data_IF_423547364819
#
_entry.id   IF_423547364819
#
_cell.length_a   1.000
_cell.length_b   1.000
_cell.length_c   1.000
_cell.angle_alpha   90.00
_cell.angle_beta   90.00
_cell.angle_gamma   90.00
#
_symmetry.space_group_name_H-M   'P 1'
#
loop_
_entity.id
_entity.type
_entity.pdbx_description
1 polymer ?
#
# COMPACT_ATOMS: atom_id res chain seq x y z
N UNK A 1 -5.74 1.79 19.45
CA UNK A 1 -6.90 1.39 19.67
C UNK A 1 -6.58 0.99 17.95
N UNK A 2 -6.34 -0.12 17.06
CA UNK A 2 -5.65 -0.93 15.55
C UNK A 2 -6.86 -1.36 15.91
N UNK A 3 -8.01 -0.44 14.47
CA UNK A 3 -8.63 -0.56 13.95
C UNK A 3 -8.18 -1.87 12.71
N UNK A 4 -8.79 -3.54 13.34
CA UNK A 4 -9.79 -4.24 12.54
C UNK A 4 -10.37 -3.30 11.40
N UNK A 5 -9.93 -3.55 10.51
CA UNK A 5 -10.72 -4.58 9.53
C UNK A 5 -10.25 -4.58 7.75
N UNK A 6 -8.50 -4.99 7.88
CA UNK A 6 -8.05 -4.62 6.44
C UNK A 6 -8.48 -5.48 5.73
N UNK A 7 -9.49 -6.70 6.14
CA UNK A 7 -10.04 -7.78 5.24
C UNK A 7 -11.40 -7.44 4.48
N UNK A 8 -10.50 -7.67 3.08
CA UNK A 8 -11.59 -7.13 1.67
C UNK A 8 -11.80 -9.03 1.30
N UNK A 9 -13.07 -8.60 0.88
CA UNK A 9 -13.74 -9.66 0.09
C UNK A 9 -13.82 -9.88 -1.81
N UNK A 10 -13.10 -10.94 -2.03
CA UNK A 10 -13.21 -11.19 -3.52
C UNK A 10 -14.44 -10.41 -4.11
N UNK A 11 -14.17 -10.13 -5.21
CA UNK A 11 -14.99 -8.59 -6.47
C UNK A 11 -15.32 -7.48 -5.19
N UNK A 12 -14.74 -7.52 -3.91
CA UNK A 12 -14.94 -5.56 -3.26
C UNK A 12 -14.30 -5.22 -3.91
N UNK A 13 -14.90 -3.77 -3.67
CA UNK A 13 -13.74 -2.55 -4.13
C UNK A 13 -12.38 -2.23 -3.78
N UNK A 14 -11.63 -1.74 -4.08
CA UNK A 14 -10.00 -1.67 -3.31
C UNK A 14 -10.53 -0.48 -2.87
N UNK A 15 -10.49 -0.15 -1.28
CA UNK A 15 -10.35 1.18 -0.84
C UNK A 15 -9.04 1.93 -0.99
N UNK A 16 -7.72 0.82 -1.05
CA UNK A 16 -6.82 1.26 -0.26
C UNK A 16 -5.40 1.14 -1.50
N UNK A 17 -4.75 1.32 -2.19
CA UNK A 17 -4.13 0.90 -3.51
C UNK A 17 -2.93 0.42 -3.01
N UNK A 18 -2.10 -0.79 -3.07
CA UNK A 18 -1.06 -1.58 -3.02
C UNK A 18 -1.27 -3.17 -2.83
N UNK A 19 -0.25 -3.33 -1.68
CA UNK A 19 -0.30 -4.97 -1.99
C UNK A 19 -1.02 -5.66 -0.82
N UNK A 20 -1.72 -6.69 -1.14
CA UNK A 20 -2.95 -7.21 -0.53
C UNK A 20 -2.32 -8.99 -0.73
N UNK A 21 -2.76 -9.47 0.31
CA UNK A 21 -2.40 -10.99 0.94
C UNK A 21 -3.58 -11.92 0.60
N UNK A 22 -3.68 -12.82 0.20
CA UNK A 22 -4.92 -13.71 -0.11
C UNK A 22 -4.99 -14.76 1.31
N UNK A 23 -6.08 -14.90 1.42
CA UNK A 23 -6.08 -16.05 2.63
C UNK A 23 -4.60 -17.21 2.52
N UNK A 24 -4.53 -17.86 1.30
CA UNK A 24 -3.56 -18.92 1.12
C UNK A 24 -1.86 -18.34 1.17
N UNK A 25 -1.66 -16.84 1.83
CA UNK A 25 -0.21 -15.93 1.35
C UNK A 25 -0.13 -15.48 0.52
N UNK A 26 -0.32 -15.51 -0.91
CA UNK A 26 -0.43 -14.84 -2.28
C UNK A 26 0.22 -13.72 -2.62
N UNK A 27 0.89 -12.89 -2.32
CA UNK A 27 0.57 -11.47 -1.80
C UNK A 27 0.24 -10.88 -3.45
N UNK A 28 -0.26 -9.79 -4.00
CA UNK A 28 -0.58 -9.14 -5.15
C UNK A 28 -1.25 -7.68 -5.03
N UNK A 29 -0.20 -7.07 -6.02
CA UNK A 29 -0.70 -5.40 -5.62
C UNK A 29 -1.74 -4.74 -6.42
N UNK A 30 -2.76 -4.41 -6.11
CA UNK A 30 -4.20 -3.60 -6.24
C UNK A 30 -4.03 -2.36 -6.52
N UNK A 31 -4.90 -1.28 -7.27
CA UNK A 31 -5.12 -0.13 -7.20
C UNK A 31 -6.64 0.23 -6.95
N UNK A 32 -6.66 1.72 -6.44
CA UNK A 32 -7.71 2.28 -5.80
C UNK A 32 -9.29 2.11 -6.60
N UNK A 33 -10.42 1.52 -6.11
CA UNK A 33 -11.13 0.81 -7.20
C UNK A 33 -10.98 -0.23 -8.46
N UNK A 34 -9.58 -1.24 -8.11
CA UNK A 34 -9.74 -2.29 -8.78
C UNK A 34 -10.58 -3.16 -7.88
N UNK A 35 -11.04 -4.24 -8.46
CA UNK A 35 -11.79 -5.36 -7.65
C UNK A 35 -11.05 -6.52 -6.87
N UNK A 36 -11.21 -7.12 -6.22
CA UNK A 36 -10.33 -8.34 -5.23
C UNK A 36 -10.65 -9.37 -6.58
N UNK A 37 -9.52 -9.95 -6.94
CA UNK A 37 -9.85 -11.28 -7.98
C UNK A 37 -9.80 -12.52 -7.06
N UNK A 38 -10.18 -13.59 -7.54
CA UNK A 38 -10.14 -15.31 -6.82
C UNK A 38 -8.52 -15.14 -6.36
N UNK A 39 -8.51 -15.70 -4.85
CA UNK A 39 -6.52 -15.96 -4.37
C UNK A 39 -6.17 -16.99 -6.17
N UNK A 40 -4.99 -16.21 -6.70
CA UNK A 40 -4.51 -17.05 -7.49
C UNK A 40 -4.03 -18.12 -7.05
N UNK A 41 -3.86 -18.49 -6.20
CA UNK A 41 -3.08 -20.59 -6.06
C UNK A 41 -4.65 -21.25 -5.80
N UNK A 42 -5.92 -21.11 -5.04
CA UNK A 42 -6.95 -21.45 -5.04
C UNK A 42 -7.97 -21.87 -6.50
N UNK A 43 -7.89 -20.49 -7.20
CA UNK A 43 -8.81 -20.13 -8.01
C UNK A 43 -10.20 -19.77 -7.49
N UNK A 44 -10.19 -19.55 -6.28
CA UNK A 44 -11.89 -19.58 -5.10
C UNK A 44 -11.31 -18.40 -4.50
N UNK A 45 -13.11 -18.29 -4.31
CA UNK A 45 -13.15 -16.73 -3.67
C UNK A 45 -12.67 -16.70 -2.29
N UNK A 46 -11.35 -15.39 -2.05
CA UNK A 46 -10.73 -15.19 -0.99
C UNK A 46 -11.15 -13.83 0.04
N UNK A 47 -10.34 -14.13 1.37
CA UNK A 47 -10.02 -13.00 1.96
C UNK A 47 -9.02 -12.33 1.70
N UNK A 48 -8.49 -10.92 1.19
CA UNK A 48 -7.55 -9.87 1.12
C UNK A 48 -6.93 -9.03 2.11
N UNK A 49 -5.80 -9.24 2.99
CA UNK A 49 -5.72 -8.67 3.98
C UNK A 49 -4.62 -7.69 3.13
N UNK A 50 -4.50 -6.04 3.57
CA UNK A 50 -3.90 -5.15 3.28
C UNK A 50 -2.40 -5.42 4.22
N UNK A 51 -1.47 -5.73 2.81
CA UNK A 51 -0.11 -6.04 2.88
C UNK A 51 0.67 -4.61 4.22
N UNK A 52 1.78 -4.75 5.15
CA UNK A 52 1.90 -3.47 4.78
C UNK A 52 2.84 -3.01 3.95
N UNK A 53 2.34 -1.61 3.61
CA UNK A 53 3.03 -0.80 2.61
C UNK A 53 4.91 -0.26 3.11
N UNK A 54 5.48 -0.76 2.33
CA UNK A 54 6.71 -0.63 2.62
C UNK A 54 7.37 -0.37 1.46
N UNK A 55 7.73 0.43 0.83
CA UNK A 55 8.38 1.03 -0.52
C UNK A 55 9.51 1.42 -0.56
N UNK A 56 10.32 0.56 -1.49
CA UNK A 56 11.42 1.42 -1.42
C UNK A 56 11.95 2.62 -1.91
N UNK A 57 12.86 3.09 -2.04
CA UNK A 57 13.94 4.28 -3.27
C UNK A 57 13.94 3.89 -4.23
N UNK A 58 13.36 4.40 -5.45
CA UNK A 58 13.25 3.81 -6.92
C UNK A 58 11.91 3.27 -7.15
N UNK A 59 11.07 2.89 -6.32
CA UNK A 59 9.73 2.33 -6.45
C UNK A 59 8.45 3.37 -7.06
N UNK A 60 7.36 3.33 -7.48
CA UNK A 60 6.60 4.03 -8.18
C UNK A 60 5.63 4.29 -6.49
N UNK A 61 5.14 5.13 -6.33
CA UNK A 61 3.82 5.59 -5.48
C UNK A 61 2.84 4.80 -6.13
N UNK A 62 2.17 3.80 -5.39
CA UNK A 62 1.00 3.83 -6.21
C UNK A 62 -0.31 3.64 -5.24
N UNK A 63 -0.06 4.69 -4.46
CA UNK A 63 -1.00 5.31 -3.56
C UNK A 63 -0.74 7.16 -3.32
N UNK A 64 -1.53 7.87 -3.56
CA UNK A 64 -1.00 9.41 -3.01
C UNK A 64 -1.77 9.06 -1.23
N UNK A 65 -0.57 9.68 -0.15
CA UNK A 65 -0.91 9.82 0.88
C UNK A 65 0.58 9.98 1.65
N UNK A 66 0.56 10.25 3.02
CA UNK A 66 1.91 10.50 3.85
C UNK A 66 2.70 9.36 3.91
N UNK A 67 3.77 9.56 3.89
CA UNK A 67 4.59 8.33 4.22
C UNK A 67 5.62 8.75 5.01
N UNK A 68 6.30 7.55 5.61
CA UNK A 68 7.46 7.98 6.92
C UNK A 68 8.38 7.07 6.55
N UNK A 69 9.59 7.59 6.67
CA UNK A 69 11.06 6.75 5.98
C UNK A 69 11.73 6.42 7.41
N UNK A 70 12.51 5.33 7.27
CA UNK A 70 12.86 4.24 8.32
C UNK A 70 13.36 5.42 9.19
N UNK A 71 14.17 6.62 9.15
CA UNK A 71 14.72 7.88 10.03
C UNK A 71 13.32 8.37 10.36
N UNK A 72 12.05 8.31 10.14
CA UNK A 72 10.92 9.01 10.61
C UNK A 72 10.53 10.20 9.65
N UNK A 73 11.45 10.91 8.72
CA UNK A 73 10.95 11.33 8.17
C UNK A 73 10.04 11.20 7.21
N UNK A 74 9.06 12.33 7.22
CA UNK A 74 7.29 12.35 6.74
C UNK A 74 7.25 13.35 5.50
N UNK A 75 7.14 12.50 4.20
CA UNK A 75 6.93 13.35 3.10
C UNK A 75 5.26 12.97 2.35
N UNK A 76 5.10 13.58 1.72
CA UNK A 76 3.76 13.43 1.01
C UNK A 76 4.17 13.12 -0.67
N UNK A 77 3.59 11.86 -1.04
CA UNK A 77 3.58 11.49 -2.24
C UNK A 77 1.79 11.65 -3.08
N UNK A 78 2.05 11.47 -4.57
CA UNK A 78 1.29 11.30 -5.31
C UNK A 78 1.09 9.81 -6.12
N UNK A 79 0.30 9.69 -6.91
CA UNK A 79 0.37 8.49 -7.18
C UNK A 79 0.98 8.29 -8.83
N UNK A 80 1.99 7.67 -8.86
CA UNK A 80 2.76 7.42 -9.66
C UNK A 80 4.38 8.42 -9.59
N UNK A 81 4.07 9.03 -8.88
CA UNK A 81 5.49 9.72 -7.82
C UNK A 81 6.74 8.22 -8.24
N UNK A 82 8.07 8.93 -7.82
CA UNK A 82 8.89 8.20 -7.44
C UNK A 82 9.45 8.20 -6.38
N UNK A 83 9.88 6.96 -5.37
CA UNK A 83 9.86 7.44 -4.05
C UNK A 83 11.71 7.69 -3.66
N UNK A 84 11.93 8.80 -3.66
CA UNK A 84 13.06 9.06 -3.10
C UNK A 84 14.04 8.25 -2.51
N UNK A 85 14.87 8.99 -2.06
CA UNK A 85 16.39 8.32 -1.57
C UNK A 85 16.38 9.04 0.03
N UNK A 86 16.97 8.54 1.07
CA UNK A 86 16.75 9.13 2.54
C UNK A 86 16.99 10.92 1.92
N UNK A 87 16.52 11.38 2.71
CA UNK A 87 16.65 13.24 2.45
C UNK A 87 17.71 13.41 3.61
N UNK A 88 18.43 12.89 4.35
CA UNK A 88 19.17 13.22 5.07
C UNK A 88 20.29 12.41 5.00
N UNK A 89 20.19 10.90 4.46
CA UNK A 89 21.75 10.44 3.95
C UNK A 89 21.47 10.80 2.35
N UNK A 90 20.46 10.60 1.61
CA UNK A 90 20.63 10.34 0.35
C UNK A 90 20.70 9.18 0.29
N UNK A 91 20.63 7.99 1.26
CA UNK A 91 20.84 6.86 0.46
C UNK A 91 19.81 5.76 0.23
N UNK A 92 19.67 4.84 -0.16
CA UNK A 92 18.13 4.25 -0.43
C UNK A 92 17.61 3.43 0.65
N UNK A 93 16.32 3.97 1.13
CA UNK A 93 15.33 3.99 2.10
C UNK A 93 14.39 2.81 1.70
N UNK A 94 13.54 2.76 2.71
CA UNK A 94 11.75 2.17 3.14
C UNK A 94 11.34 3.37 3.06
N UNK A 95 9.81 3.74 2.69
CA UNK A 95 9.13 4.45 2.90
C UNK A 95 7.45 3.86 3.42
N UNK A 96 7.05 3.93 4.25
CA UNK A 96 5.94 3.19 4.81
C UNK A 96 4.66 4.19 4.77
N UNK A 97 3.48 3.85 4.20
CA UNK A 97 2.78 4.55 4.42
C UNK A 97 1.67 5.05 5.93
N UNK A 98 1.50 5.51 6.10
CA UNK A 98 1.11 6.49 7.03
C UNK A 98 -0.15 6.70 7.59
N UNK A 99 -0.47 7.28 6.28
CA UNK A 99 -2.20 7.86 5.92
C UNK A 99 -2.73 8.55 5.12
N UNK A 100 -3.46 9.06 5.01
CA UNK A 100 -4.05 9.56 3.23
C UNK A 100 -4.02 11.19 3.79
N UNK A 101 -3.37 11.75 2.50
CA UNK A 101 -3.42 12.96 2.04
C UNK A 101 -4.34 13.94 2.25
N UNK A 102 -4.66 14.81 3.59
CA UNK A 102 -5.87 15.49 3.65
C UNK A 102 -6.20 15.94 2.38
N UNK A 103 -7.06 15.95 1.61
CA UNK A 103 -7.44 17.12 0.58
C UNK A 103 -8.11 17.92 1.08
N UNK A 104 -7.86 19.29 1.40
CA UNK A 104 -9.25 19.68 2.24
C UNK A 104 -9.68 20.35 1.20
N UNK A 105 -11.18 20.50 1.14
CA UNK A 105 -11.91 20.96 -0.22
C UNK A 105 -12.80 22.29 0.44
#
# INVERSE_FOLDING_TARGET
MNKTTDLHKTNEAVEEAGKYICASGETKDFQKGEKFPNCPITNESTTWRHAEHVHKSGEKVTEQGHYEDIDGEHRDFNEGDTFPNCPKSDQPTTWKHTGKLKTEH
#
